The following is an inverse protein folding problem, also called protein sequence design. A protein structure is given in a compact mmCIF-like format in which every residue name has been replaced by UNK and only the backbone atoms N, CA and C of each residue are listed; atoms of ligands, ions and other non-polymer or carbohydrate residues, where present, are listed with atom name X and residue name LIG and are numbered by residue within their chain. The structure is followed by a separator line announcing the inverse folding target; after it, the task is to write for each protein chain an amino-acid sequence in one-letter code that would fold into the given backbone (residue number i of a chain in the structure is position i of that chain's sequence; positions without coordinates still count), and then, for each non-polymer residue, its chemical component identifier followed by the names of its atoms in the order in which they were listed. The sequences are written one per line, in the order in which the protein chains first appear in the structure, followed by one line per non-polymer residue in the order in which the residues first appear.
data_IF_476593653683
#
_entry.id   IF_476593653683
#
_cell.length_a   1.000
_cell.length_b   1.000
_cell.length_c   1.000
_cell.angle_alpha   90.00
_cell.angle_beta   90.00
_cell.angle_gamma   90.00
#
_symmetry.space_group_name_H-M   'P 1'
#
loop_
_entity.id
_entity.type
_entity.pdbx_description
1 polymer ?
#
# COMPACT_ATOMS: atom_id res chain seq x y z
N UNK A 1 -0.68 22.11 -12.39
CA UNK A 1 0.62 20.98 -11.79
C UNK A 1 0.97 20.41 -13.14
N UNK A 2 2.92 20.10 -13.42
CA UNK A 2 3.14 19.10 -14.21
C UNK A 2 2.98 17.74 -13.78
N UNK A 3 2.66 17.25 -14.79
CA UNK A 3 2.36 15.52 -15.02
C UNK A 3 3.39 15.04 -13.94
N UNK A 4 4.76 15.67 -13.76
CA UNK A 4 5.71 15.54 -13.04
C UNK A 4 5.47 15.61 -11.70
N UNK A 5 4.72 16.09 -11.04
CA UNK A 5 4.06 16.50 -9.63
C UNK A 5 3.13 15.13 -9.37
N UNK A 6 2.43 15.08 -10.46
CA UNK A 6 1.22 13.35 -9.87
C UNK A 6 1.81 12.24 -9.65
N UNK A 7 3.12 12.23 -10.78
CA UNK A 7 3.95 10.73 -10.22
C UNK A 7 4.80 10.92 -8.62
N UNK A 8 5.00 12.02 -8.82
CA UNK A 8 6.02 11.93 -7.32
C UNK A 8 5.25 11.82 -6.19
N UNK A 9 4.18 12.00 -6.11
CA UNK A 9 2.71 11.92 -5.37
C UNK A 9 3.15 10.82 -5.33
N UNK A 10 2.38 10.22 -6.55
CA UNK A 10 1.61 8.36 -5.79
C UNK A 10 3.50 7.43 -5.74
N UNK A 11 4.65 8.17 -6.21
CA UNK A 11 5.75 7.97 -5.78
C UNK A 11 5.74 7.27 -3.87
N UNK A 12 6.35 8.86 -3.74
CA UNK A 12 5.90 9.38 -2.02
C UNK A 12 4.93 8.44 -1.52
N UNK A 13 3.50 8.66 -1.86
CA UNK A 13 2.71 8.09 -1.25
C UNK A 13 2.89 6.54 -0.94
N UNK A 14 3.48 5.53 -2.04
CA UNK A 14 3.70 4.68 -1.99
C UNK A 14 5.09 3.81 -0.95
N UNK A 15 5.85 4.66 -1.19
CA UNK A 15 7.13 4.59 0.27
C UNK A 15 6.76 4.88 1.20
N UNK A 16 5.40 5.57 1.67
CA UNK A 16 5.23 5.57 3.24
C UNK A 16 4.33 4.59 3.01
N UNK A 17 3.42 4.00 2.62
CA UNK A 17 2.30 2.74 2.76
C UNK A 17 3.67 1.59 3.17
N UNK A 18 4.61 1.64 2.03
CA UNK A 18 5.75 0.36 2.12
C UNK A 18 6.46 0.39 3.49
N UNK A 19 6.79 1.42 3.64
CA UNK A 19 7.38 1.74 5.39
C UNK A 19 6.53 1.58 6.41
N UNK A 20 5.32 1.87 6.26
CA UNK A 20 4.33 0.99 7.23
C UNK A 20 4.15 0.01 7.83
N UNK A 21 4.22 -1.02 6.42
CA UNK A 21 4.09 -2.60 6.55
C UNK A 21 5.47 -3.27 6.92
N UNK A 22 6.90 -2.38 6.87
CA UNK A 22 8.31 -2.72 7.26
C UNK A 22 7.97 -2.43 9.15
N UNK A 23 7.25 -1.16 9.34
CA UNK A 23 7.53 -0.83 10.48
C UNK A 23 6.24 -2.03 11.70
N UNK A 24 5.35 -2.44 11.09
CA UNK A 24 4.38 -3.45 11.76
C UNK A 24 5.10 -4.82 11.85
N UNK A 25 6.14 -5.00 10.83
CA UNK A 25 7.32 -6.06 11.56
C UNK A 25 8.09 -5.45 12.90
N UNK A 26 8.62 -4.66 12.15
CA UNK A 26 9.41 -4.07 13.48
C UNK A 26 8.73 -4.14 14.95
N UNK A 27 7.57 -3.79 15.03
CA UNK A 27 6.68 -3.66 16.44
C UNK A 27 6.26 -5.09 16.61
N UNK A 28 6.03 -6.33 15.87
CA UNK A 28 6.07 -7.46 15.71
C UNK A 28 7.36 -8.13 16.78
N UNK A 29 8.40 -7.71 16.11
CA UNK A 29 9.81 -8.23 16.62
C UNK A 29 10.21 -7.46 18.08
N UNK A 30 10.42 -6.04 18.22
CA UNK A 30 10.27 -5.44 19.52
C UNK A 30 8.99 -5.55 20.65
N UNK A 31 8.21 -6.32 20.31
CA UNK A 31 7.17 -7.02 21.09
C UNK A 31 5.82 -5.15 21.22
N UNK A 32 6.17 -4.22 20.53
CA UNK A 32 4.98 -3.40 20.37
C UNK A 32 3.95 -3.84 20.28
N UNK A 33 2.93 -3.00 20.69
CA UNK A 33 1.12 -3.03 19.98
C UNK A 33 1.50 -3.01 18.08
N UNK A 34 0.97 -4.13 17.72
CA UNK A 34 0.51 -4.75 16.17
C UNK A 34 -0.63 -3.66 15.74
N UNK A 35 0.08 -2.86 14.76
CA UNK A 35 -0.94 -2.03 13.80
C UNK A 35 -2.27 -2.85 13.51
N UNK A 36 -3.18 -2.23 13.70
CA UNK A 36 -4.70 -2.83 13.64
C UNK A 36 -4.61 -3.57 12.01
N UNK A 37 -5.09 -4.74 11.88
CA UNK A 37 -4.49 -5.72 10.41
C UNK A 37 -6.22 -4.23 9.00
N UNK A 38 -6.96 -3.59 9.77
CA UNK A 38 -7.56 -2.94 9.32
C UNK A 38 -6.76 -1.76 8.56
N UNK A 39 -6.03 -1.22 9.28
CA UNK A 39 -5.26 -0.29 8.91
C UNK A 39 -4.27 -0.22 8.33
N UNK A 40 -3.88 -1.34 8.01
CA UNK A 40 -2.48 -1.84 7.10
C UNK A 40 -3.82 -1.83 5.40
N UNK A 41 -4.40 -2.88 5.60
CA UNK A 41 -5.71 -2.56 4.23
C UNK A 41 -6.22 -1.20 4.02
N UNK A 42 -6.63 -0.36 4.83
CA UNK A 42 -7.35 0.82 3.91
C UNK A 42 -5.98 1.42 3.73
N UNK A 43 -4.79 1.43 4.50
CA UNK A 43 -3.29 2.18 3.40
C UNK A 43 -3.69 1.61 2.20
N UNK A 44 -3.82 0.29 1.78
CA UNK A 44 -3.20 -0.27 0.32
C UNK A 44 -4.74 0.24 -0.56
N UNK A 45 -5.95 -0.16 0.26
CA UNK A 45 -6.70 0.74 -0.96
C UNK A 45 -6.57 2.32 -1.01
N UNK A 46 -6.22 2.95 0.22
CA UNK A 46 -5.85 3.90 -0.51
C UNK A 46 -4.92 4.33 -1.23
N UNK A 47 -4.66 3.97 -2.96
CA UNK A 47 -3.77 4.14 -3.49
C UNK A 47 -2.50 3.61 -3.37
N UNK A 48 -2.23 2.50 -2.17
CA UNK A 48 -0.96 2.38 -1.62
C UNK A 48 -0.72 0.64 -1.92
N UNK A 49 -1.52 0.35 -2.67
CA UNK A 49 -1.57 -1.19 -3.06
C UNK A 49 0.23 -2.20 -3.64
N UNK A 50 0.41 -1.09 -4.30
CA UNK A 50 1.82 -1.35 -4.76
C UNK A 50 2.68 -1.26 -3.69
N UNK A 51 3.22 -0.57 -2.82
CA UNK A 51 3.41 -0.22 -1.94
C UNK A 51 3.58 -1.32 -0.60
N UNK A 52 2.14 -1.38 -0.71
CA UNK A 52 1.62 -2.61 0.52
C UNK A 52 2.08 -4.46 -0.31
N UNK A 53 1.62 -4.53 -1.28
CA UNK A 53 2.31 -5.41 -2.14
C UNK A 53 3.61 -5.99 -1.91
N UNK A 54 4.61 -5.02 -1.98
CA UNK A 54 6.19 -4.97 -2.26
C UNK A 54 6.45 -5.14 -0.77
N UNK A 55 5.59 -4.08 0.44
CA UNK A 55 5.86 -4.70 1.75
C UNK A 55 5.38 -6.13 2.35
N UNK A 56 4.63 -6.59 1.63
CA UNK A 56 4.27 -7.94 2.18
C UNK A 56 4.98 -9.24 1.77
N UNK A 57 5.49 -9.11 0.87
CA UNK A 57 6.71 -9.49 -0.16
C UNK A 57 7.89 -9.74 0.38
N UNK A 58 8.59 -8.81 0.79
CA UNK A 58 9.80 -8.63 0.87
C UNK A 58 9.86 -8.74 2.67
N UNK A 59 9.12 -8.38 3.08
CA UNK A 59 9.14 -8.68 4.80
C UNK A 59 9.21 -9.93 5.09
N UNK A 60 7.99 -11.02 3.98
CA UNK A 60 6.88 -11.89 4.03
C UNK A 60 6.26 -11.78 5.08
N UNK A 61 5.37 -10.97 5.49
CA UNK A 61 4.43 -10.79 6.61
C UNK A 61 3.22 -11.21 6.46
N UNK A 62 2.85 -11.88 7.28
CA UNK A 62 1.52 -12.51 7.37
C UNK A 62 1.20 -12.90 5.81
N UNK A 63 1.66 -13.11 4.99
CA UNK A 63 1.22 -14.27 3.78
C UNK A 63 0.41 -15.23 4.18
N UNK A 64 0.33 -16.03 5.39
CA UNK A 64 -0.53 -17.03 5.40
C UNK A 64 -2.05 -16.77 5.91
N UNK A 65 -2.65 -15.03 6.61
CA UNK A 65 -4.01 -15.02 6.25
C UNK A 65 -4.15 -15.07 5.34
N UNK A 66 -5.30 -15.92 4.85
CA UNK A 66 -6.01 -15.66 3.55
C UNK A 66 -7.01 -14.61 3.51
N UNK A 67 -6.75 -13.61 4.11
CA UNK A 67 -7.55 -11.94 4.14
C UNK A 67 -6.67 -11.25 3.56
N UNK A 68 -5.45 -11.41 3.81
CA UNK A 68 -4.57 -10.43 3.47
C UNK A 68 -4.10 -10.89 1.53
N UNK A 69 -4.02 -12.38 1.95
CA UNK A 69 -3.66 -12.80 0.41
C UNK A 69 -4.28 -12.71 -0.69
N UNK A 70 -6.05 -12.57 -0.08
CA UNK A 70 -6.57 -12.09 -1.41
C UNK A 70 -6.72 -10.55 -1.25
N UNK A 71 -6.97 -9.86 -0.60
CA UNK A 71 -7.28 -8.24 0.15
C UNK A 71 -6.23 -7.82 -0.74
N UNK A 72 -4.85 -8.25 -0.50
CA UNK A 72 -3.31 -6.99 -1.52
C UNK A 72 -3.69 -7.03 -3.13
N UNK A 73 -3.89 -8.38 -3.29
CA UNK A 73 -4.45 -8.22 -4.93
C UNK A 73 -5.34 -7.74 -5.35
N UNK A 74 -6.53 -7.92 -4.48
CA UNK A 74 -7.86 -6.66 -5.09
C UNK A 74 -7.11 -5.06 -4.57
N UNK A 75 -6.80 -4.72 -3.57
CA UNK A 75 -6.01 -3.26 -3.65
C UNK A 75 -5.03 -3.18 -4.37
N UNK A 76 -4.42 -3.78 -5.25
CA UNK A 76 -3.31 -3.53 -6.52
C UNK A 76 -3.96 -3.00 -7.13
N UNK A 77 -5.50 -4.12 -7.32
CA UNK A 77 -5.77 -3.92 -8.82
C UNK A 77 -6.67 -2.51 -8.79
N UNK A 78 -7.16 -2.07 -7.59
CA UNK A 78 -7.93 -1.08 -7.44
C UNK A 78 -6.84 0.27 -7.38
N UNK A 79 -5.65 -0.31 -6.74
CA UNK A 79 -4.98 0.87 -6.51
C UNK A 79 -4.54 1.24 -8.08
N UNK A 80 -4.41 0.47 -9.43
CA UNK A 80 -3.96 0.93 -10.76
C UNK A 80 -5.60 1.23 -11.51
N UNK A 81 -6.33 0.93 -11.09
CA UNK A 81 -7.50 1.17 -11.66
C UNK A 81 -7.93 2.97 -10.86
N UNK A 82 -7.44 3.04 -9.94
CA UNK A 82 -7.62 4.36 -9.21
C UNK A 82 -6.15 5.56 -9.59
N UNK A 83 -5.14 5.07 -9.77
CA UNK A 83 -4.27 5.89 -10.46
C UNK A 83 -4.44 6.26 -12.45
N UNK A 84 -5.17 5.24 -12.50
CA UNK A 84 -5.26 5.72 -13.88
C UNK A 84 -6.53 6.48 -14.55
N UNK A 85 -7.61 6.26 -13.86
CA UNK A 85 -9.10 7.27 -13.59
C UNK A 85 -8.37 8.26 -13.15
N UNK A 86 -7.30 8.32 -12.05
CA UNK A 86 -6.71 10.20 -11.37
C UNK A 86 -6.33 10.72 -12.55
N UNK A 87 -5.64 9.97 -13.42
CA UNK A 87 -4.50 10.48 -14.47
C UNK A 87 -5.35 10.94 -15.68
N UNK A 88 -6.62 10.24 -16.10
CA UNK A 88 -7.36 10.66 -16.88
C UNK A 88 -7.83 11.53 -16.40
N UNK A 89 -8.86 12.49 -15.12
CA UNK A 89 -9.08 13.24 -14.81
C UNK A 89 -8.37 14.35 -14.93
N UNK A 90 -6.80 14.08 -14.85
CA UNK A 90 -6.00 15.28 -14.58
C UNK A 90 -5.71 15.90 -15.85
N UNK A 91 -5.42 14.72 -16.51
CA UNK A 91 -4.61 15.10 -18.11
C UNK A 91 -6.17 15.99 -18.86
N UNK A 92 -7.43 15.80 -18.46
CA UNK A 92 -8.69 16.35 -18.96
C UNK A 92 -9.18 17.96 -18.57
#
# INVERSE_FOLDING_TARGET
MSDTQFWVTVGVWNLIVFSMYGYDKLCAIKGYDRISEFTLLFLAFAFGGLGALLGMVIWRHKTLKLKFKLAIPIALLWSVYAVGFGYGLWVK
#
